data_IF_283097448861
#
_entry.id   IF_283097448861
#
_cell.length_a   1.000
_cell.length_b   1.000
_cell.length_c   1.000
_cell.angle_alpha   90.00
_cell.angle_beta   90.00
_cell.angle_gamma   90.00
#
_symmetry.space_group_name_H-M   'P 1'
#
loop_
_entity.id
_entity.type
_entity.pdbx_description
1 polymer ?
#
# COMPACT_ATOMS: atom_id res chain seq x y z
N UNK A 1 -12.37 22.78 -21.66
CA UNK A 1 -11.90 23.72 -22.48
C UNK A 1 -10.82 23.86 -21.90
N UNK A 2 -9.12 23.40 -21.61
CA UNK A 2 -7.99 24.02 -21.06
C UNK A 2 -7.70 25.47 -22.49
N UNK A 3 -7.50 26.39 -21.99
CA UNK A 3 -7.17 27.21 -22.41
C UNK A 3 -5.56 27.74 -22.25
N UNK A 4 -4.42 27.21 -23.13
CA UNK A 4 -3.35 27.19 -22.92
C UNK A 4 -2.88 28.22 -22.40
N UNK A 5 -2.22 28.68 -21.95
CA UNK A 5 -1.20 30.01 -21.19
C UNK A 5 -0.42 30.53 -22.41
N UNK A 6 -1.05 31.34 -23.53
CA UNK A 6 0.44 31.39 -24.61
C UNK A 6 0.90 33.25 -23.84
N UNK A 7 1.79 32.94 -24.19
CA UNK A 7 2.88 34.19 -23.69
C UNK A 7 3.38 34.88 -24.91
N UNK A 8 2.99 36.06 -25.47
CA UNK A 8 3.41 36.76 -26.86
C UNK A 8 4.69 37.60 -26.35
N UNK A 9 5.81 37.02 -26.43
CA UNK A 9 6.98 37.79 -26.30
C UNK A 9 8.28 38.07 -27.68
N UNK A 10 8.40 39.26 -27.48
CA UNK A 10 9.32 39.67 -28.39
C UNK A 10 10.68 39.76 -28.19
N UNK A 11 11.69 38.97 -28.96
CA UNK A 11 12.96 38.51 -29.26
C UNK A 11 14.15 39.99 -29.35
N UNK A 12 15.15 39.39 -28.60
CA UNK A 12 16.34 41.04 -29.31
C UNK A 12 16.06 41.21 -30.25
N UNK A 13 16.11 41.09 -31.47
CA UNK A 13 15.70 41.01 -32.88
C UNK A 13 14.63 41.35 -33.15
N UNK A 14 13.54 42.04 -32.02
CA UNK A 14 12.24 41.90 -32.58
C UNK A 14 11.32 41.25 -33.07
N UNK A 15 11.85 40.21 -33.47
CA UNK A 15 10.57 39.13 -34.07
C UNK A 15 9.73 38.90 -32.81
N UNK A 16 8.69 38.43 -33.09
CA UNK A 16 7.33 38.10 -32.25
C UNK A 16 7.10 36.26 -31.84
N UNK A 17 7.88 36.08 -30.39
CA UNK A 17 7.40 34.81 -30.67
C UNK A 17 6.60 34.39 -29.63
N UNK A 18 5.53 33.22 -29.91
CA UNK A 18 5.06 32.88 -29.20
C UNK A 18 5.15 31.69 -28.20
N UNK A 19 4.90 31.77 -27.08
CA UNK A 19 5.52 30.63 -26.59
C UNK A 19 4.32 30.00 -24.90
N UNK A 20 4.12 28.61 -25.69
CA UNK A 20 3.25 28.03 -24.93
C UNK A 20 3.92 27.18 -23.59
N UNK A 21 3.29 27.46 -22.45
CA UNK A 21 3.65 26.30 -21.52
C UNK A 21 3.42 24.98 -21.71
N UNK A 22 2.50 24.93 -21.98
CA UNK A 22 1.88 23.47 -22.00
C UNK A 22 2.70 22.79 -23.04
N UNK A 23 3.01 21.35 -23.22
CA UNK A 23 3.40 20.85 -23.95
C UNK A 23 2.50 20.10 -24.61
N UNK A 24 3.14 20.62 -26.19
CA UNK A 24 1.94 20.20 -27.52
C UNK A 24 1.63 19.08 -27.98
N UNK A 25 2.51 17.68 -27.54
CA UNK A 25 1.97 16.55 -26.87
C UNK A 25 0.73 16.03 -26.81
N UNK A 26 1.28 16.95 -25.00
CA UNK A 26 -0.21 16.54 -24.12
C UNK A 26 -1.27 16.44 -24.43
N UNK A 27 -1.58 17.74 -25.20
CA UNK A 27 -3.14 18.27 -25.40
C UNK A 27 -3.50 18.39 -27.39
N UNK A 28 -2.67 17.39 -27.68
CA UNK A 28 -3.02 16.76 -28.90
C UNK A 28 -4.24 15.94 -28.69
N UNK A 29 -5.69 16.25 -29.57
CA UNK A 29 -6.67 14.97 -29.13
C UNK A 29 -6.79 13.45 -29.68
N UNK A 30 -5.23 13.30 -29.99
CA UNK A 30 -4.84 11.78 -30.56
C UNK A 30 -3.83 11.21 -29.46
N UNK A 31 -3.61 12.58 -28.81
CA UNK A 31 -2.67 12.06 -27.44
C UNK A 31 -2.26 10.45 -27.14
N UNK A 32 -3.66 10.12 -26.82
CA UNK A 32 -3.51 8.08 -26.28
C UNK A 32 -3.05 7.08 -27.56
N UNK A 33 -3.47 7.44 -28.59
CA UNK A 33 -2.86 6.76 -30.00
C UNK A 33 -1.23 7.01 -29.94
N UNK A 34 -0.46 8.43 -29.84
CA UNK A 34 0.92 8.58 -30.37
C UNK A 34 1.09 8.18 -28.62
N UNK A 35 1.05 8.24 -27.81
CA UNK A 35 1.64 7.59 -26.47
C UNK A 35 1.70 6.00 -26.55
N UNK A 36 0.81 5.84 -27.73
CA UNK A 36 0.65 3.65 -27.83
C UNK A 36 1.61 3.51 -28.94
N UNK A 37 1.42 4.40 -30.01
CA UNK A 37 2.50 4.12 -31.05
C UNK A 37 3.77 3.95 -30.57
N UNK A 38 4.51 4.78 -29.59
CA UNK A 38 5.65 4.82 -29.54
C UNK A 38 5.67 3.91 -28.64
N UNK A 39 5.38 2.97 -27.34
CA UNK A 39 5.61 2.27 -26.62
C UNK A 39 5.31 0.98 -27.26
N UNK A 40 4.93 0.91 -28.63
CA UNK A 40 4.90 -0.29 -29.74
C UNK A 40 6.39 0.17 -30.45
N UNK A 41 7.64 0.69 -29.98
CA UNK A 41 8.63 0.79 -30.78
C UNK A 41 8.51 1.23 -31.86
N UNK A 42 7.27 2.07 -32.62
CA UNK A 42 7.74 2.62 -33.90
C UNK A 42 8.31 4.16 -33.56
N UNK A 43 9.08 4.57 -34.52
CA UNK A 43 10.23 5.27 -34.57
C UNK A 43 9.65 6.68 -34.22
N UNK A 44 10.09 7.40 -33.20
CA UNK A 44 9.81 8.48 -32.56
C UNK A 44 9.94 9.47 -33.62
N UNK A 45 10.81 9.98 -34.26
CA UNK A 45 10.70 10.53 -36.11
C UNK A 45 9.88 10.46 -36.73
N UNK A 46 9.36 8.98 -37.09
CA UNK A 46 8.49 8.44 -38.06
C UNK A 46 7.24 9.23 -37.38
N UNK A 47 6.90 8.93 -36.08
CA UNK A 47 5.92 9.56 -35.66
C UNK A 47 5.95 11.04 -35.26
N UNK A 48 6.96 11.99 -35.33
CA UNK A 48 7.33 13.58 -35.53
C UNK A 48 6.32 13.97 -36.46
N UNK A 49 7.07 13.13 -38.02
CA UNK A 49 6.46 13.52 -39.07
C UNK A 49 4.80 13.39 -39.48
N UNK A 50 4.52 12.36 -39.35
CA UNK A 50 3.03 11.38 -38.99
C UNK A 50 2.57 12.55 -38.39
N UNK A 51 2.43 12.97 -37.44
CA UNK A 51 1.75 13.78 -36.58
C UNK A 51 2.02 16.06 -36.56
N UNK A 52 3.19 15.79 -37.11
CA UNK A 52 3.44 17.05 -37.51
C UNK A 52 4.60 17.85 -35.99
N UNK A 53 5.01 17.10 -35.15
CA UNK A 53 5.84 17.61 -34.15
C UNK A 53 7.19 17.66 -34.47
N UNK A 54 7.81 18.65 -33.71
CA UNK A 54 9.17 18.64 -33.42
C UNK A 54 9.83 16.99 -32.88
N UNK A 55 10.78 17.13 -33.37
CA UNK A 55 11.62 15.66 -32.57
C UNK A 55 12.30 15.93 -31.02
N UNK A 56 12.35 17.00 -30.90
CA UNK A 56 12.73 17.64 -29.20
C UNK A 56 11.32 17.57 -28.65
N UNK A 57 9.95 18.06 -28.82
CA UNK A 57 9.14 17.98 -28.29
C UNK A 57 8.25 16.75 -27.90
N UNK A 58 8.53 15.40 -28.85
CA UNK A 58 7.89 14.53 -28.98
C UNK A 58 8.88 13.77 -27.76
N UNK A 59 10.32 13.71 -27.86
CA UNK A 59 11.48 13.02 -26.58
C UNK A 59 10.97 13.82 -25.52
N UNK A 60 10.90 15.18 -25.35
CA UNK A 60 10.63 15.56 -24.06
C UNK A 60 9.37 14.85 -23.19
N UNK A 61 8.31 14.90 -24.51
CA UNK A 61 7.07 14.12 -24.04
C UNK A 61 7.29 13.03 -23.28
N UNK A 62 7.87 11.80 -24.31
CA UNK A 62 7.97 10.55 -23.57
C UNK A 62 8.83 10.47 -22.15
N UNK A 63 10.03 11.30 -22.12
CA UNK A 63 10.86 11.30 -21.23
C UNK A 63 10.29 11.65 -19.47
N UNK A 64 9.33 12.87 -19.90
CA UNK A 64 8.76 13.99 -18.64
C UNK A 64 7.61 13.44 -18.44
N UNK A 65 7.28 12.90 -19.35
CA UNK A 65 4.97 12.82 -19.00
C UNK A 65 4.85 11.16 -19.02
N UNK A 66 5.66 10.32 -19.71
CA UNK A 66 5.17 9.25 -20.33
C UNK A 66 5.95 8.28 -19.14
N UNK A 67 6.87 8.78 -19.97
CA UNK A 67 8.16 7.38 -18.84
C UNK A 67 8.20 7.55 -16.98
N UNK A 68 7.97 9.05 -16.45
CA UNK A 68 7.87 9.20 -15.09
C UNK A 68 6.70 8.83 -14.87
N UNK A 69 5.48 9.10 -15.59
CA UNK A 69 3.73 8.58 -15.14
C UNK A 69 4.04 7.07 -14.71
N UNK A 70 4.87 6.25 -15.58
CA UNK A 70 4.75 4.72 -15.51
C UNK A 70 5.77 4.53 -14.75
N UNK A 71 6.64 5.13 -14.65
CA UNK A 71 8.18 4.97 -13.06
C UNK A 71 7.06 4.81 -11.52
N UNK A 72 6.22 5.67 -12.13
CA UNK A 72 4.78 6.30 -10.75
C UNK A 72 4.30 5.28 -10.97
N UNK A 73 3.16 4.74 -11.72
CA UNK A 73 2.60 3.72 -11.53
C UNK A 73 3.84 2.16 -11.34
N UNK A 74 4.55 2.17 -11.64
CA UNK A 74 5.47 0.75 -11.25
C UNK A 74 5.59 0.80 -9.49
N UNK A 75 6.23 2.20 -9.14
CA UNK A 75 6.62 2.35 -7.65
C UNK A 75 5.16 2.09 -7.23
N UNK A 76 4.02 2.75 -7.41
CA UNK A 76 3.19 2.67 -6.67
C UNK A 76 2.44 1.37 -6.73
N UNK A 77 2.56 0.21 -7.92
CA UNK A 77 2.27 -1.33 -7.69
C UNK A 77 3.13 -1.74 -6.54
N UNK A 78 4.54 -1.75 -7.05
CA UNK A 78 5.35 -2.16 -5.73
C UNK A 78 5.03 -1.79 -4.09
N UNK A 79 4.91 -0.16 -4.47
CA UNK A 79 4.38 -0.22 -2.80
C UNK A 79 3.20 -0.90 -2.63
N UNK A 80 2.21 -1.15 -3.19
CA UNK A 80 0.67 -1.93 -3.22
C UNK A 80 1.22 -3.48 -3.24
N UNK A 81 2.07 -3.97 -3.87
CA UNK A 81 2.34 -5.55 -3.52
C UNK A 81 3.41 -5.53 -2.00
N UNK A 82 3.94 -4.66 -1.77
CA UNK A 82 4.68 -4.59 -0.84
C UNK A 82 3.81 -4.81 0.68
N UNK A 83 3.01 -4.06 0.63
CA UNK A 83 1.92 -3.85 1.73
C UNK A 83 0.86 -5.14 2.04
N UNK A 84 0.43 -6.05 0.96
CA UNK A 84 -0.29 -6.58 0.55
C UNK A 84 0.30 -7.95 1.46
N UNK A 85 1.47 -8.19 0.75
CA UNK A 85 2.71 -9.47 1.35
C UNK A 85 2.21 -8.87 3.15
N UNK A 86 2.14 -8.06 3.30
CA UNK A 86 2.76 -7.84 4.98
C UNK A 86 1.44 -7.63 5.43
N UNK A 87 0.80 -7.41 5.22
CA UNK A 87 -0.74 -7.37 5.75
C UNK A 87 -1.33 -8.86 5.66
N UNK A 88 -0.85 -9.78 4.71
CA UNK A 88 -0.89 -11.25 4.77
C UNK A 88 -0.39 -11.93 6.10
N UNK A 89 1.34 -11.34 6.40
CA UNK A 89 1.84 -11.78 7.18
C UNK A 89 1.32 -11.72 8.60
N UNK A 90 0.87 -10.28 8.94
CA UNK A 90 0.15 -9.84 9.75
C UNK A 90 -0.89 -10.67 10.38
N UNK A 91 -1.72 -10.59 9.47
CA UNK A 91 -2.85 -11.47 9.75
C UNK A 91 -2.80 -13.44 10.46
N UNK A 92 -1.81 -13.92 9.71
CA UNK A 92 -0.55 -15.19 9.63
C UNK A 92 -0.62 -15.32 10.89
N UNK A 93 0.16 -14.03 11.45
CA UNK A 93 0.62 -13.78 12.92
C UNK A 93 -0.30 -13.57 14.46
N UNK A 94 -1.40 -12.82 14.05
CA UNK A 94 -2.83 -13.27 14.42
C UNK A 94 -3.14 -14.11 14.74
N UNK A 95 -3.37 -15.39 13.42
CA UNK A 95 -3.58 -16.55 14.26
C UNK A 95 -3.17 -17.24 14.53
N UNK A 96 -1.59 -16.97 14.54
CA UNK A 96 -1.01 -17.83 15.53
C UNK A 96 -0.98 -17.84 17.20
N UNK A 97 -1.02 -16.31 17.13
CA UNK A 97 -1.88 -15.72 18.78
C UNK A 97 -3.00 -16.28 19.44
N UNK A 98 -4.03 -16.38 18.31
CA UNK A 98 -5.57 -16.64 18.71
C UNK A 98 -5.22 -18.34 19.18
N UNK A 99 -4.55 -18.99 17.98
CA UNK A 99 -4.06 -20.14 18.66
C UNK A 99 -3.43 -20.32 19.79
N UNK A 100 -2.24 -19.95 19.98
CA UNK A 100 -1.60 -19.87 21.57
C UNK A 100 -2.58 -19.07 22.63
N UNK A 101 -3.32 -18.74 22.31
CA UNK A 101 -4.83 -18.39 23.38
C UNK A 101 -5.36 -19.38 24.16
N UNK A 102 -5.79 -19.95 22.65
CA UNK A 102 -6.90 -20.80 22.64
C UNK A 102 -5.85 -22.56 23.60
N UNK A 103 -4.61 -22.53 23.17
CA UNK A 103 -3.96 -23.80 24.01
C UNK A 103 -3.45 -22.93 25.46
N UNK A 104 -3.60 -22.02 26.08
CA UNK A 104 -3.49 -21.45 27.32
C UNK A 104 -5.02 -22.02 27.87
N UNK A 105 -6.01 -21.22 27.20
CA UNK A 105 -7.03 -21.45 28.21
C UNK A 105 -7.21 -22.81 28.17
N UNK A 106 -6.98 -23.84 27.29
CA UNK A 106 -7.75 -24.83 27.36
C UNK A 106 -6.45 -25.80 28.27
N UNK A 107 -4.87 -25.53 28.93
CA UNK A 107 -4.13 -25.71 29.99
C UNK A 107 -5.33 -25.17 31.14
N UNK A 108 -5.32 -23.79 30.90
CA UNK A 108 -6.04 -23.52 32.49
C UNK A 108 -7.74 -24.17 32.72
N UNK A 109 -8.27 -24.39 32.00
CA UNK A 109 -9.14 -25.23 32.39
C UNK A 109 -8.91 -26.79 32.51
N UNK A 110 -8.16 -27.44 32.45
CA UNK A 110 -7.64 -28.93 32.18
C UNK A 110 -7.03 -29.00 34.09
N UNK A 111 -6.42 -27.64 34.22
CA UNK A 111 -5.90 -27.05 35.06
C UNK A 111 -6.97 -27.55 36.73
N UNK A 112 -7.85 -26.74 36.05
CA UNK A 112 -9.30 -26.50 37.00
C UNK A 112 -9.77 -27.67 37.51
N UNK A 113 -9.80 -28.58 35.99
CA UNK A 113 -10.92 -30.08 36.48
C UNK A 113 -9.86 -30.91 37.05
N UNK A 114 -8.71 -30.84 36.65
CA UNK A 114 -7.54 -31.56 37.88
C UNK A 114 -7.46 -31.64 39.33
N UNK A 115 -7.47 -29.94 39.26
CA UNK A 115 -8.12 -29.41 40.52
C UNK A 115 -9.52 -29.61 41.52
N UNK A 116 -10.42 -29.94 40.71
CA UNK A 116 -11.56 -30.59 41.24
C UNK A 116 -11.39 -32.13 41.64
N UNK A 117 -10.53 -33.02 40.74
CA UNK A 117 -10.55 -34.49 41.19
C UNK A 117 -9.99 -34.75 42.61
N UNK A 118 -9.35 -33.77 43.18
CA UNK A 118 -8.39 -33.46 44.62
C UNK A 118 -8.89 -34.62 45.34
N UNK A 119 -10.33 -35.25 45.20
CA UNK A 119 -11.12 -35.86 46.51
C UNK A 119 -10.48 -37.47 46.63
N UNK A 120 -9.19 -37.51 46.27
CA UNK A 120 -8.64 -39.04 47.10
C UNK A 120 -7.68 -38.65 47.75
N UNK A 121 -6.89 -37.60 48.27
CA UNK A 121 -5.95 -37.40 49.64
C UNK A 121 -5.80 -35.56 49.72
N UNK A 122 -5.54 -35.79 50.86
CA UNK A 122 -6.09 -34.54 51.80
C UNK A 122 -4.77 -33.49 50.94
N UNK A 123 -5.01 -32.62 50.00
CA UNK A 123 -3.72 -31.24 49.74
C UNK A 123 -2.69 -30.71 50.78
N UNK A 124 -1.65 -30.97 50.49
CA UNK A 124 -0.82 -30.34 51.50
C UNK A 124 -0.98 -28.75 50.77
N UNK A 125 -0.34 -28.06 51.91
CA UNK A 125 -0.38 -26.53 51.55
C UNK A 125 0.50 -25.92 50.64
N UNK A 126 1.55 -27.08 50.24
CA UNK A 126 2.63 -26.75 49.36
C UNK A 126 2.31 -27.16 47.85
N UNK A 127 1.29 -28.29 47.64
CA UNK A 127 0.78 -28.44 46.31
C UNK A 127 -0.42 -27.35 46.07
N UNK A 128 -1.31 -26.43 47.04
CA UNK A 128 -1.61 -25.40 46.85
C UNK A 128 -0.73 -24.06 46.25
N UNK A 129 0.53 -23.89 46.82
CA UNK A 129 1.25 -22.55 46.89
C UNK A 129 1.73 -23.24 45.29
N UNK A 130 2.29 -24.43 44.95
CA UNK A 130 2.26 -24.53 43.33
C UNK A 130 1.25 -24.61 42.22
N UNK A 131 0.19 -24.89 42.51
CA UNK A 131 -1.31 -24.95 42.08
C UNK A 131 -1.66 -23.25 41.57
N UNK A 132 -1.42 -22.20 42.38
CA UNK A 132 -1.25 -20.88 42.73
C UNK A 132 -0.66 -20.16 41.90
N UNK A 133 1.21 -20.55 41.93
CA UNK A 133 1.96 -20.36 40.77
C UNK A 133 1.70 -20.95 39.71
N UNK A 134 1.45 -22.27 38.82
CA UNK A 134 1.19 -22.12 37.61
C UNK A 134 0.21 -21.11 37.04
N UNK A 135 -0.93 -21.12 37.69
CA UNK A 135 -2.54 -20.62 37.55
C UNK A 135 -2.10 -18.84 37.47
N UNK A 136 -1.47 -18.53 38.19
CA UNK A 136 -0.88 -17.09 37.90
C UNK A 136 0.23 -16.85 36.92
N UNK A 137 1.44 -18.20 36.51
CA UNK A 137 1.87 -18.22 35.16
C UNK A 137 1.14 -18.00 33.91
N UNK A 138 0.12 -18.85 33.86
CA UNK A 138 -0.84 -19.08 32.75
C UNK A 138 -1.19 -17.79 32.60
N UNK A 139 -1.85 -17.14 33.11
CA UNK A 139 -2.70 -15.99 33.41
C UNK A 139 -1.74 -14.61 33.13
N UNK A 140 -0.44 -14.74 33.53
CA UNK A 140 0.14 -13.98 32.57
C UNK A 140 0.46 -13.70 31.09
N UNK A 141 1.16 -15.07 31.14
CA UNK A 141 1.30 -15.32 29.45
C UNK A 141 0.04 -15.10 28.65
N UNK A 142 -1.26 -15.07 28.89
CA UNK A 142 -2.49 -14.87 28.27
C UNK A 142 -2.52 -13.26 28.32
N UNK A 143 -2.31 -12.57 29.40
CA UNK A 143 -2.10 -11.16 29.42
C UNK A 143 -1.20 -10.73 28.12
N UNK A 144 0.40 -11.42 28.29
CA UNK A 144 0.73 -10.79 27.60
C UNK A 144 0.53 -11.09 25.94
N UNK A 145 0.52 -12.40 25.60
CA UNK A 145 -0.52 -12.55 23.99
C UNK A 145 -1.48 -11.40 24.23
N UNK A 146 -2.52 -11.70 24.43
CA UNK A 146 -3.43 -10.31 24.17
C UNK A 146 -3.13 -9.07 24.44
N UNK A 147 -1.95 -8.56 25.15
CA UNK A 147 -0.98 -7.37 24.68
C UNK A 147 -0.81 -7.01 23.28
N UNK A 148 0.11 -8.27 23.04
CA UNK A 148 0.53 -8.14 21.47
C UNK A 148 -0.31 -8.65 20.52
N UNK A 149 -1.65 -9.19 20.44
CA UNK A 149 -2.73 -9.33 19.73
C UNK A 149 -3.39 -7.67 19.36
N UNK A 150 -3.63 -6.81 20.67
CA UNK A 150 -4.21 -5.85 20.41
C UNK A 150 -3.21 -4.99 19.98
N UNK A 151 -2.05 -4.83 20.01
CA UNK A 151 -0.42 -4.08 19.22
C UNK A 151 -0.92 -4.84 17.88
N UNK A 152 -0.90 -5.76 17.24
CA UNK A 152 -1.16 -6.10 15.68
C UNK A 152 -1.92 -5.94 15.60
N UNK A 153 -3.49 -6.47 15.81
CA UNK A 153 -5.07 -5.07 15.42
C UNK A 153 -4.78 -3.91 15.38
N UNK A 154 -4.04 -3.28 15.88
CA UNK A 154 -3.73 -1.51 15.75
C UNK A 154 -3.63 -1.23 14.23
N UNK A 155 -1.78 -2.29 14.59
CA UNK A 155 -1.00 -2.06 12.49
C UNK A 155 -2.15 -2.87 11.87
N UNK A 156 -2.67 -3.56 11.68
CA UNK A 156 -3.64 -4.24 10.90
C UNK A 156 -4.61 -3.53 10.31
N UNK A 157 -5.27 -2.26 11.67
CA UNK A 157 -6.38 -1.27 11.36
C UNK A 157 -5.27 -0.40 10.10
N UNK A 158 -4.47 0.39 11.09
CA UNK A 158 -3.55 1.23 9.69
C UNK A 158 -3.37 0.56 8.74
N UNK A 159 -3.09 -0.61 8.42
CA UNK A 159 -2.84 -1.11 6.99
C UNK A 159 -3.92 -1.10 6.37
N UNK A 160 -5.21 -1.48 6.60
CA UNK A 160 -6.35 -1.32 5.68
C UNK A 160 -6.81 0.38 5.56
N UNK A 161 -6.71 0.99 6.83
CA UNK A 161 -6.90 2.51 6.39
C UNK A 161 -6.44 2.97 5.09
N UNK A 162 -5.06 3.16 5.14
CA UNK A 162 -4.17 3.94 3.96
C UNK A 162 -4.52 2.99 2.96
N UNK A 163 -4.92 1.64 2.94
CA UNK A 163 -4.81 1.39 1.34
C UNK A 163 -6.60 1.71 0.79
N UNK A 164 -7.35 1.73 1.88
CA UNK A 164 -8.51 2.54 1.23
C UNK A 164 -8.22 4.21 0.77
N UNK A 165 -7.55 4.75 1.56
CA UNK A 165 -6.94 6.07 0.96
C UNK A 165 -6.50 6.21 -0.59
N UNK A 166 -5.50 5.24 -0.45
CA UNK A 166 -4.98 5.08 -1.70
C UNK A 166 -6.01 4.99 -2.52
N UNK A 167 -6.54 3.68 -2.52
CA UNK A 167 -7.69 3.38 -3.75
C UNK A 167 -8.75 4.80 -4.14
N UNK A 168 -9.00 5.65 -3.21
CA UNK A 168 -9.57 6.69 -3.89
C UNK A 168 -8.86 7.81 -4.31
N UNK A 169 -7.42 7.83 -3.88
CA UNK A 169 -7.27 8.73 -4.90
C UNK A 169 -6.28 7.73 -6.22
N UNK A 170 -6.89 7.05 -6.36
CA UNK A 170 -5.99 6.14 -7.97
C UNK A 170 -7.17 6.09 -8.30
N UNK A 171 -8.88 5.92 -8.01
CA UNK A 171 -9.89 6.05 -8.71
C UNK A 171 -9.68 7.80 -9.77
N UNK A 172 -10.17 7.59 -11.00
CA UNK A 172 -10.07 8.86 -11.42
C UNK A 172 -10.62 9.66 -11.21
N UNK A 173 -10.48 11.09 -10.93
CA UNK A 173 -11.59 12.20 -10.38
C UNK A 173 -12.56 11.98 -12.17
N UNK A 174 -13.49 11.82 -11.84
CA UNK A 174 -14.49 12.22 -13.03
C UNK A 174 -14.93 13.94 -12.65
N UNK A 175 -13.93 14.57 -13.41
CA UNK A 175 -14.06 15.44 -13.65
C UNK A 175 -15.23 16.04 -14.96
N UNK A 176 -16.12 16.24 -14.06
CA UNK A 176 -17.28 17.17 -14.81
C UNK A 176 -17.12 18.23 -15.49
#
# INVERSE_FOLDING_TARGET
>A
MFRPEIYIVRNFNGEVVIISMDCPVCVHPERIEIDRKVMLAQSIRELAEEYGFRLDDLVEHFSQHVIKAEKIRLLQYRYLERRFVRYIDLQEELLKLVDRLNLLFGRLEKFDEQSIDVSRSKPTARDYIASISERRKIIGEIRETLHVINKLKNEVKNEKDLTEILKKLGEPKNCS
#
